data_IF_635609841866
#
_entry.id   IF_635609841866
#
_cell.length_a   1.000
_cell.length_b   1.000
_cell.length_c   1.000
_cell.angle_alpha   90.00
_cell.angle_beta   90.00
_cell.angle_gamma   90.00
#
_symmetry.space_group_name_H-M   'P 1'
#
loop_
_entity.id
_entity.type
_entity.pdbx_description
1 polymer ?
#
# COMPACT_ATOMS: atom_id res chain seq x y z
N UNK A 1 35.25 58.95 -34.66
CA UNK A 1 34.77 57.73 -35.24
C UNK A 1 34.67 56.61 -33.87
N UNK A 2 33.71 56.45 -32.83
CA UNK A 2 32.92 55.98 -32.19
C UNK A 2 32.29 54.82 -32.24
N UNK A 3 32.86 53.48 -31.77
CA UNK A 3 32.17 52.23 -31.66
C UNK A 3 31.30 52.63 -30.71
N UNK A 4 29.86 51.76 -31.34
CA UNK A 4 28.42 52.01 -30.42
C UNK A 4 28.35 50.65 -29.91
N UNK A 5 28.90 50.25 -28.52
CA UNK A 5 28.68 48.80 -28.30
C UNK A 5 27.35 48.61 -28.02
N UNK A 6 26.91 47.37 -28.44
CA UNK A 6 25.40 47.05 -28.05
C UNK A 6 25.26 46.01 -27.10
N UNK A 7 24.96 46.36 -25.67
CA UNK A 7 24.79 45.43 -24.91
C UNK A 7 23.34 44.38 -25.11
N UNK A 8 23.74 43.40 -24.97
CA UNK A 8 22.54 42.25 -25.18
C UNK A 8 22.18 41.84 -23.91
N UNK A 9 21.10 42.31 -23.36
CA UNK A 9 20.45 41.78 -22.63
C UNK A 9 19.37 40.67 -22.55
N UNK A 10 20.09 39.52 -21.71
CA UNK A 10 19.55 38.11 -21.86
C UNK A 10 18.25 37.97 -20.96
N UNK A 11 16.94 38.49 -21.72
CA UNK A 11 15.64 38.28 -20.29
C UNK A 11 15.68 36.52 -20.26
N UNK A 12 15.73 36.19 -19.40
CA UNK A 12 15.78 34.54 -18.79
C UNK A 12 14.33 34.87 -18.88
N UNK A 13 13.55 34.29 -19.32
CA UNK A 13 12.09 33.95 -18.64
C UNK A 13 12.13 32.88 -18.23
N UNK A 14 12.08 32.77 -16.58
CA UNK A 14 11.86 31.99 -15.52
C UNK A 14 10.28 31.83 -15.96
N UNK A 15 9.84 30.54 -16.75
CA UNK A 15 8.47 29.64 -16.55
C UNK A 15 8.74 28.94 -15.18
N UNK A 16 7.89 29.77 -14.03
CA UNK A 16 7.39 29.36 -13.15
C UNK A 16 6.32 27.81 -13.24
N UNK A 17 6.70 26.69 -13.70
CA UNK A 17 5.78 25.50 -13.24
C UNK A 17 4.87 25.84 -12.02
N UNK A 18 3.72 26.48 -11.83
CA UNK A 18 2.80 26.29 -10.97
C UNK A 18 2.35 24.44 -10.84
N UNK A 19 2.82 23.86 -9.94
CA UNK A 19 2.84 22.67 -9.93
C UNK A 19 1.10 22.68 -9.12
N UNK A 20 0.23 23.14 -9.66
CA UNK A 20 -1.20 23.02 -8.54
C UNK A 20 -1.54 21.80 -8.08
N UNK A 21 -0.63 21.95 -6.72
CA UNK A 21 -1.06 20.87 -6.13
C UNK A 21 -2.52 20.50 -5.86
N UNK A 22 -3.22 19.50 -6.45
CA UNK A 22 -4.64 19.14 -6.55
C UNK A 22 -4.88 19.07 -5.14
N UNK A 23 -5.65 20.20 -4.51
CA UNK A 23 -6.25 20.43 -3.19
C UNK A 23 -7.30 18.54 -3.05
N UNK A 24 -6.73 17.25 -3.27
CA UNK A 24 -7.71 16.55 -2.90
C UNK A 24 -7.59 16.46 -1.18
N UNK A 25 -9.45 16.82 -1.41
CA UNK A 25 -10.28 16.67 -0.11
C UNK A 25 -9.43 15.77 1.14
N UNK A 26 -9.08 16.42 2.04
CA UNK A 26 -8.37 15.85 3.10
C UNK A 26 -9.61 14.81 3.69
N UNK A 27 -9.42 13.22 3.05
CA UNK A 27 -10.22 12.80 3.67
C UNK A 27 -10.27 12.31 5.30
N UNK A 28 -11.62 12.34 6.07
CA UNK A 28 -11.61 11.96 7.11
C UNK A 28 -11.23 10.70 7.45
N UNK A 29 -10.29 10.14 7.85
CA UNK A 29 -9.96 9.39 8.29
C UNK A 29 -10.44 8.85 9.76
N UNK A 30 -11.27 8.61 9.90
CA UNK A 30 -12.07 8.15 11.29
C UNK A 30 -11.32 7.03 11.86
N UNK A 31 -10.26 7.02 12.58
CA UNK A 31 -9.95 5.91 13.86
C UNK A 31 -10.71 6.07 14.95
N UNK A 32 -10.74 4.62 15.45
CA UNK A 32 -11.49 4.35 16.77
C UNK A 32 -10.96 5.28 17.74
N UNK A 33 -11.20 5.84 18.91
CA UNK A 33 -10.60 6.49 19.54
C UNK A 33 -10.63 5.73 21.38
N UNK A 34 -11.59 4.66 20.82
CA UNK A 34 -12.65 4.37 22.40
C UNK A 34 -11.74 2.71 22.75
N UNK A 35 -11.22 2.19 21.63
CA UNK A 35 -10.85 0.81 21.95
C UNK A 35 -8.97 0.43 20.63
N UNK A 36 -8.49 -0.22 20.21
CA UNK A 36 -7.47 -0.30 19.72
C UNK A 36 -7.54 -0.51 18.17
N UNK A 37 -7.07 0.11 16.95
CA UNK A 37 -7.06 0.22 15.62
C UNK A 37 -6.92 -1.15 15.01
N UNK A 38 -7.97 -1.96 14.68
CA UNK A 38 -7.61 -3.41 14.52
C UNK A 38 -6.99 -3.26 12.81
N UNK A 39 -5.55 -4.21 12.97
CA UNK A 39 -4.97 -4.35 11.48
C UNK A 39 -5.08 -5.94 11.59
N UNK A 40 -5.78 -6.18 10.56
CA UNK A 40 -5.64 -7.83 9.50
C UNK A 40 -4.93 -7.62 8.52
N UNK A 41 -3.96 -8.39 8.48
CA UNK A 41 -3.34 -9.10 7.86
C UNK A 41 -3.63 -10.54 7.06
N UNK A 42 -4.12 -10.34 6.10
CA UNK A 42 -4.81 -11.83 5.12
C UNK A 42 -3.30 -12.56 4.32
N UNK A 43 -3.78 -13.79 4.86
CA UNK A 43 -2.61 -14.42 4.66
C UNK A 43 -3.25 -15.90 4.15
N UNK A 44 -2.53 -16.43 2.71
CA UNK A 44 -2.85 -17.46 2.20
C UNK A 44 -1.69 -18.34 1.26
N UNK A 45 -1.77 -19.67 0.86
CA UNK A 45 -0.97 -20.25 0.57
C UNK A 45 -0.02 -19.45 -0.63
N UNK A 46 1.13 -19.86 -0.75
CA UNK A 46 2.36 -18.83 -1.19
C UNK A 46 2.54 -17.58 -1.38
N UNK A 47 1.68 -17.02 -0.08
CA UNK A 47 1.96 -15.61 -0.05
C UNK A 47 3.15 -14.95 0.16
N UNK A 48 3.87 -13.83 -0.19
CA UNK A 48 4.95 -13.34 -0.37
C UNK A 48 5.66 -13.32 1.45
N UNK A 49 6.38 -13.29 1.78
CA UNK A 49 7.00 -13.36 3.14
C UNK A 49 7.29 -11.57 3.48
N UNK A 50 7.70 -10.79 2.56
CA UNK A 50 7.93 -9.28 3.13
C UNK A 50 6.70 -8.98 2.92
N UNK A 51 6.06 -8.59 1.89
CA UNK A 51 4.84 -8.08 1.51
C UNK A 51 3.64 -8.58 2.80
N UNK A 52 4.04 -9.67 3.81
CA UNK A 52 3.07 -9.89 4.54
C UNK A 52 4.09 -8.85 6.11
N UNK A 53 5.01 -9.49 6.40
CA UNK A 53 6.01 -9.03 7.10
C UNK A 53 6.42 -7.51 7.03
N UNK A 54 6.69 -6.63 6.41
CA UNK A 54 7.04 -5.57 5.71
C UNK A 54 6.00 -4.96 6.90
N UNK A 55 5.22 -4.17 6.37
CA UNK A 55 3.82 -3.52 6.89
C UNK A 55 3.62 -4.12 8.12
N UNK A 56 2.88 -4.93 8.43
CA UNK A 56 3.18 -5.47 9.99
C UNK A 56 4.22 -5.04 10.45
N UNK A 57 5.63 -5.43 10.36
CA UNK A 57 6.42 -4.64 11.44
C UNK A 57 6.57 -3.41 11.90
N UNK A 58 6.31 -2.41 10.57
CA UNK A 58 6.01 -0.75 10.78
C UNK A 58 4.68 -0.78 11.88
N UNK A 59 3.88 -1.13 11.91
CA UNK A 59 2.82 -1.14 12.67
C UNK A 59 3.05 -1.63 14.02
N UNK A 60 3.59 -2.52 14.03
CA UNK A 60 4.22 -3.37 15.66
C UNK A 60 5.45 -2.58 16.30
N UNK A 61 6.02 -1.87 14.68
CA UNK A 61 7.05 -0.71 15.93
C UNK A 61 6.32 0.59 16.24
N UNK A 62 5.36 1.23 15.49
CA UNK A 62 4.58 2.60 15.84
C UNK A 62 4.07 1.97 17.26
N UNK A 63 3.73 1.03 17.46
CA UNK A 63 3.05 0.81 19.00
C UNK A 63 4.19 1.40 20.04
N UNK A 64 5.28 1.12 19.96
CA UNK A 64 6.37 2.36 20.81
C UNK A 64 6.11 3.37 20.71
N UNK A 65 5.61 4.25 19.39
CA UNK A 65 5.73 5.54 19.09
C UNK A 65 4.15 6.05 19.61
N UNK A 66 3.49 5.89 20.51
CA UNK A 66 1.80 6.61 20.84
C UNK A 66 0.89 5.20 19.46
N UNK A 67 1.03 4.54 18.81
CA UNK A 67 0.65 3.49 17.81
C UNK A 67 -0.24 3.04 19.41
N UNK A 68 -1.83 2.54 19.06
CA UNK A 68 -2.67 1.53 19.76
C UNK A 68 -3.39 0.61 18.85
N UNK A 69 -2.45 -0.49 18.35
CA UNK A 69 -3.25 -0.89 17.19
C UNK A 69 -3.10 -2.77 17.79
N UNK A 70 -3.91 -3.12 17.72
CA UNK A 70 -4.50 -4.97 17.25
C UNK A 70 -3.74 -5.55 16.18
N UNK A 71 -2.62 -6.06 16.22
CA UNK A 71 -2.47 -6.28 14.56
C UNK A 71 -2.66 -8.04 14.45
N UNK A 72 -2.92 -8.85 13.56
CA UNK A 72 -3.68 -10.00 13.61
C UNK A 72 -3.11 -10.31 12.18
N UNK A 73 -2.94 -11.08 11.98
CA UNK A 73 -2.39 -12.31 10.59
C UNK A 73 -4.23 -13.16 10.35
N UNK A 74 -5.01 -13.21 9.56
CA UNK A 74 -6.38 -13.68 9.20
C UNK A 74 -5.48 -14.48 7.96
N UNK A 75 -5.70 -15.91 8.18
CA UNK A 75 -5.95 -17.01 7.07
C UNK A 75 -7.08 -17.14 6.03
N UNK A 76 -7.00 -17.44 5.00
CA UNK A 76 -8.04 -17.71 4.10
C UNK A 76 -7.93 -19.45 4.30
N UNK A 77 -7.33 -19.97 5.01
CA UNK A 77 -7.88 -21.55 5.67
C UNK A 77 -8.58 -21.67 6.43
N UNK A 78 -9.17 -22.54 6.97
CA UNK A 78 -9.63 -22.89 8.14
C UNK A 78 -8.89 -23.20 9.27
N UNK A 79 -8.32 -24.20 9.00
CA UNK A 79 -6.84 -24.42 10.20
C UNK A 79 -6.40 -23.55 10.58
N UNK A 80 -5.80 -22.20 10.18
CA UNK A 80 -5.10 -21.08 10.26
C UNK A 80 -3.63 -21.34 9.36
N UNK A 81 -3.50 -22.35 9.01
CA UNK A 81 -1.71 -22.81 8.56
C UNK A 81 -2.29 -22.21 7.26
N UNK A 82 -0.72 -21.26 6.77
CA UNK A 82 -0.30 -20.73 5.95
C UNK A 82 1.01 -21.26 5.09
N UNK A 83 1.00 -21.54 4.40
CA UNK A 83 2.48 -22.04 3.53
C UNK A 83 3.13 -20.89 2.87
N UNK A 84 3.72 -20.16 3.68
CA UNK A 84 4.82 -19.03 2.73
C UNK A 84 4.65 -19.12 2.03
N UNK A 85 5.30 -17.93 0.90
CA UNK A 85 5.86 -18.17 -0.32
C UNK A 85 7.35 -18.87 -0.33
N UNK A 86 7.78 -19.73 -1.38
CA UNK A 86 8.62 -20.66 -1.36
C UNK A 86 8.79 -21.79 -1.06
N UNK A 87 7.66 -22.08 -0.12
CA UNK A 87 7.49 -23.11 0.69
C UNK A 87 8.55 -23.43 2.07
N UNK A 88 9.20 -22.32 2.79
CA UNK A 88 10.18 -21.83 3.22
C UNK A 88 9.46 -22.57 5.07
N UNK A 89 8.16 -21.83 5.18
CA UNK A 89 7.70 -22.09 6.24
C UNK A 89 6.51 -21.77 6.76
N UNK A 90 5.87 -22.04 7.68
CA UNK A 90 4.42 -21.98 7.78
C UNK A 90 3.80 -20.86 8.54
N UNK A 91 3.23 -20.20 8.65
CA UNK A 91 2.70 -19.05 9.45
C UNK A 91 1.07 -19.56 9.95
N UNK A 92 1.05 -19.58 11.01
CA UNK A 92 -0.05 -19.54 11.93
C UNK A 92 -0.72 -18.85 12.20
N UNK A 93 -1.72 -18.43 11.54
CA UNK A 93 -2.31 -17.10 11.89
C UNK A 93 -3.36 -17.34 13.08
N UNK A 94 -3.68 -15.94 13.84
CA UNK A 94 -4.57 -15.69 14.75
C UNK A 94 -6.05 -16.05 14.06
N UNK A 95 -6.89 -15.74 13.11
CA UNK A 95 -7.26 -15.86 13.12
C UNK A 95 -7.76 -16.18 11.47
N UNK A 96 -9.09 -17.11 11.26
CA UNK A 96 -9.01 -17.05 9.67
C UNK A 96 -10.59 -16.46 9.41
N UNK A 97 -10.81 -16.48 7.79
CA UNK A 97 -11.58 -15.11 7.45
C UNK A 97 -12.89 -15.93 7.88
N UNK A 98 -13.11 -16.56 8.67
CA UNK A 98 -14.36 -17.35 9.13
C UNK A 98 -14.85 -16.69 10.63
N UNK A 99 -13.59 -16.43 11.15
CA UNK A 99 -13.72 -15.75 13.07
C UNK A 99 -13.02 -14.79 12.82
N UNK A 100 -11.93 -14.23 11.97
CA UNK A 100 -11.90 -12.94 12.11
C UNK A 100 -12.53 -11.73 12.69
N UNK A 101 -12.47 -10.76 13.38
CA UNK A 101 -13.14 -9.54 13.46
C UNK A 101 -12.75 -8.85 12.66
N UNK A 102 -13.68 -7.81 12.59
CA UNK A 102 -13.85 -6.46 11.51
C UNK A 102 -12.26 -5.49 11.91
N UNK A 103 -11.18 -5.42 10.64
CA UNK A 103 -10.28 -4.70 10.42
C UNK A 103 -11.16 -3.67 10.78
N UNK A 104 -10.17 -2.53 11.24
CA UNK A 104 -10.48 -1.09 10.66
C UNK A 104 -8.81 -0.74 9.82
N UNK A 105 -7.88 -1.41 9.68
CA UNK A 105 -6.77 -1.74 8.53
C UNK A 105 -7.09 -2.84 8.26
N UNK A 106 -7.29 -3.32 6.68
CA UNK A 106 -7.10 -4.42 5.86
C UNK A 106 -5.81 -3.85 4.78
N UNK A 107 -4.76 -5.20 5.31
CA UNK A 107 -4.11 -5.47 3.90
C UNK A 107 -3.64 -6.48 3.69
N UNK A 108 -3.29 -6.28 2.20
CA UNK A 108 -3.28 -7.72 0.99
C UNK A 108 -2.16 -7.97 0.99
N UNK A 109 -1.33 -8.70 1.10
CA UNK A 109 -0.16 -9.05 0.38
C UNK A 109 0.24 -9.49 -0.53
N UNK A 110 1.20 -9.42 -1.90
CA UNK A 110 0.61 -10.54 -3.14
C UNK A 110 1.38 -11.63 -2.80
N UNK A 111 1.72 -11.97 -3.98
CA UNK A 111 2.57 -13.43 -4.76
C UNK A 111 2.60 -13.64 -5.98
N UNK A 112 3.06 -15.08 -6.32
CA UNK A 112 2.99 -15.15 -7.78
C UNK A 112 1.50 -14.85 -8.69
N UNK A 113 2.17 -14.51 -10.00
CA UNK A 113 1.04 -14.24 -10.75
C UNK A 113 -0.13 -15.31 -10.88
N UNK A 114 0.69 -16.37 -10.68
CA UNK A 114 -0.11 -17.55 -10.67
C UNK A 114 -1.16 -18.33 -9.53
N UNK A 115 -0.45 -17.84 -8.68
CA UNK A 115 -1.13 -17.71 -7.25
C UNK A 115 -2.14 -16.70 -7.10
N UNK A 116 -1.88 -15.27 -7.52
CA UNK A 116 -3.03 -14.09 -7.78
C UNK A 116 -4.32 -15.11 -8.12
N UNK A 117 -4.53 -15.27 -10.17
CA UNK A 117 -5.50 -16.31 -10.22
C UNK A 117 -6.08 -17.19 -9.62
N UNK A 118 -5.45 -18.16 -8.88
CA UNK A 118 -5.90 -18.73 -7.96
C UNK A 118 -6.61 -18.24 -6.84
N UNK A 119 -5.94 -17.45 -5.33
CA UNK A 119 -6.73 -16.77 -4.64
C UNK A 119 -8.01 -15.79 -5.31
N UNK A 120 -7.78 -15.43 -6.34
CA UNK A 120 -8.56 -14.21 -6.62
C UNK A 120 -10.07 -15.45 -7.76
N UNK A 121 -9.91 -16.54 -7.57
CA UNK A 121 -11.10 -17.48 -7.90
C UNK A 121 -11.64 -17.86 -6.57
N UNK A 122 -11.09 -17.88 -5.60
CA UNK A 122 -11.84 -18.24 -4.43
C UNK A 122 -12.93 -17.14 -3.88
N UNK A 123 -13.88 -17.20 -4.05
CA UNK A 123 -15.25 -16.80 -3.59
C UNK A 123 -15.18 -16.14 -2.24
N UNK A 124 -14.62 -17.04 -1.88
CA UNK A 124 -14.98 -16.81 0.01
C UNK A 124 -13.83 -15.92 0.38
N UNK A 125 -13.21 -16.19 0.28
CA UNK A 125 -11.75 -15.05 0.21
C UNK A 125 -12.13 -13.87 -0.16
N UNK A 126 -12.46 -13.63 -1.52
CA UNK A 126 -12.66 -12.23 -2.51
C UNK A 126 -14.35 -11.86 -1.37
N UNK A 127 -15.01 -12.22 -1.18
CA UNK A 127 -16.35 -11.86 -0.71
C UNK A 127 -15.90 -11.62 0.85
N UNK A 128 -14.84 -12.42 1.49
CA UNK A 128 -14.25 -11.45 2.43
C UNK A 128 -13.54 -10.63 2.57
N UNK A 129 -13.15 -10.11 1.81
CA UNK A 129 -12.16 -8.85 1.22
C UNK A 129 -13.16 -7.65 1.17
N UNK A 130 -14.17 -8.43 0.41
CA UNK A 130 -14.91 -7.15 -0.08
C UNK A 130 -15.92 -6.60 1.26
N UNK A 131 -16.26 -7.69 2.25
CA UNK A 131 -16.85 -7.44 3.17
C UNK A 131 -16.77 -6.15 4.44
N UNK A 132 -15.36 -7.06 4.34
CA UNK A 132 -14.06 -6.30 5.58
C UNK A 132 -14.18 -4.72 4.84
N UNK A 133 -13.74 -4.18 3.75
CA UNK A 133 -13.24 -3.04 3.12
C UNK A 133 -15.05 -2.10 3.24
N UNK A 134 -15.96 -2.83 3.48
CA UNK A 134 -16.93 -1.92 4.05
C UNK A 134 -16.67 -0.74 5.03
N UNK A 135 -16.22 -2.02 6.42
CA UNK A 135 -16.37 -0.82 7.37
C UNK A 135 -15.19 -0.80 7.67
N UNK A 136 -13.68 -0.66 6.61
CA UNK A 136 -12.65 -0.35 6.96
C UNK A 136 -12.14 0.99 6.65
N UNK A 137 -11.27 1.46 7.70
CA UNK A 137 -11.03 2.93 7.21
C UNK A 137 -9.82 3.07 6.23
N UNK A 138 -8.91 2.30 6.17
CA UNK A 138 -7.95 1.88 5.28
C UNK A 138 -7.90 0.74 4.79
N UNK A 139 -7.72 0.42 3.50
CA UNK A 139 -7.69 -1.20 2.67
C UNK A 139 -6.16 -0.32 2.19
N UNK A 140 -5.14 -1.34 2.28
CA UNK A 140 -3.82 -1.47 1.58
C UNK A 140 -3.27 -2.98 0.81
N UNK A 141 -2.92 -2.66 0.10
CA UNK A 141 -2.43 -3.51 -0.89
C UNK A 141 -0.58 -3.47 -1.14
N UNK A 142 0.04 -4.74 -1.11
CA UNK A 142 1.45 -4.51 -1.32
C UNK A 142 1.36 -5.75 -2.63
N UNK A 143 2.64 -5.05 -3.64
CA UNK A 143 3.07 -6.11 -4.44
C UNK A 143 2.05 -5.91 -5.59
N UNK A 144 1.50 -7.76 -6.00
CA UNK A 144 0.54 -8.35 -6.40
C UNK A 144 -0.43 -8.42 -5.74
N UNK A 145 -0.58 -7.87 -4.72
CA UNK A 145 -1.84 -8.26 -3.62
C UNK A 145 -3.17 -6.95 -4.27
N UNK A 146 -2.68 -5.76 -5.18
CA UNK A 146 -3.22 -5.03 -5.82
C UNK A 146 -4.06 -5.33 -7.08
N UNK A 147 -3.86 -6.30 -7.77
CA UNK A 147 -4.26 -7.27 -8.66
C UNK A 147 -5.73 -7.87 -8.18
N UNK A 148 -5.53 -8.85 -6.39
CA UNK A 148 -6.10 -9.01 -5.71
C UNK A 148 -7.68 -8.43 -5.66
N UNK A 149 -6.84 -7.33 -4.86
CA UNK A 149 -7.83 -6.19 -4.59
C UNK A 149 -8.87 -5.37 -5.82
N UNK A 150 -8.18 -5.74 -7.11
CA UNK A 150 -8.53 -4.81 -8.63
C UNK A 150 -9.72 -6.00 -8.88
N UNK A 151 -9.37 -7.27 -8.53
CA UNK A 151 -10.53 -8.01 -8.80
C UNK A 151 -11.74 -9.06 -8.33
N UNK A 152 -11.44 -7.90 -6.97
CA UNK A 152 -12.73 -7.54 -6.37
C UNK A 152 -13.42 -6.34 -6.85
N UNK A 153 -12.95 -5.42 -7.88
CA UNK A 153 -14.08 -4.54 -8.34
C UNK A 153 -13.99 -2.94 -7.74
N UNK A 154 -12.70 -3.42 -6.27
CA UNK A 154 -12.99 -1.96 -5.38
C UNK A 154 -12.08 -1.21 -5.64
N UNK A 155 -11.38 -1.40 -7.05
CA UNK A 155 -10.52 -0.20 -7.09
C UNK A 155 -11.31 0.40 -8.27
N UNK A 156 -12.17 0.14 -8.81
CA UNK A 156 -13.01 0.88 -10.02
C UNK A 156 -13.00 2.40 -9.49
N UNK A 157 -12.74 2.94 -10.66
CA UNK A 157 -12.53 4.70 -10.70
C UNK A 157 -11.43 4.85 -9.75
N UNK A 158 -11.11 4.52 -9.40
CA UNK A 158 -9.20 4.83 -7.99
C UNK A 158 -8.31 4.57 -9.18
N UNK A 159 -7.14 4.87 -8.81
CA UNK A 159 -5.88 5.66 -9.10
C UNK A 159 -5.18 4.37 -8.39
N UNK A 160 -4.30 3.49 -8.60
CA UNK A 160 -3.96 2.59 -7.87
C UNK A 160 -2.47 2.03 -8.50
N UNK A 161 -1.81 1.39 -8.30
CA UNK A 161 -0.93 0.90 -8.47
C UNK A 161 -0.56 -0.67 -8.26
N UNK A 162 0.74 -1.43 -8.39
CA UNK A 162 0.87 -2.93 -8.53
C UNK A 162 2.25 -3.13 -8.72
N UNK A 163 3.02 -4.90 -8.66
CA UNK A 163 4.07 -4.82 -8.88
C UNK A 163 4.48 -4.08 -10.59
N UNK A 164 5.57 -3.67 -10.72
CA UNK A 164 6.06 -3.56 -12.02
C UNK A 164 6.07 -4.27 -13.32
N UNK A 165 5.72 -5.77 -12.78
CA UNK A 165 5.81 -6.90 -13.76
C UNK A 165 4.03 -7.05 -14.26
N UNK A 166 3.59 -6.87 -13.12
CA UNK A 166 1.99 -6.77 -13.66
C UNK A 166 1.34 -5.54 -13.36
N UNK A 167 1.96 -4.24 -13.97
CA UNK A 167 0.95 -3.05 -14.51
C UNK A 167 0.27 -3.37 -15.73
N UNK A 168 0.89 -4.41 -16.90
CA UNK A 168 0.11 -4.61 -18.02
C UNK A 168 -1.29 -5.60 -17.77
N UNK A 169 -1.32 -6.76 -16.48
CA UNK A 169 -2.98 -7.15 -16.06
C UNK A 169 -3.59 -5.72 -15.27
N UNK A 170 -3.10 -5.31 -14.09
CA UNK A 170 -3.68 -3.97 -13.96
C UNK A 170 -4.58 -2.99 -14.79
N UNK A 171 -3.71 -2.20 -16.21
CA UNK A 171 -4.42 -2.29 -16.91
C UNK A 171 -5.60 -2.61 -17.84
N UNK A 172 -5.73 -4.33 -17.70
CA UNK A 172 -6.81 -4.61 -17.99
C UNK A 172 -8.15 -4.50 -17.50
N UNK A 173 -8.24 -3.56 -16.27
CA UNK A 173 -9.05 -3.34 -15.48
C UNK A 173 -9.07 -1.91 -15.91
N UNK A 174 -10.47 -1.47 -16.83
CA UNK A 174 -10.18 -0.34 -17.47
C UNK A 174 -10.89 0.66 -16.76
N UNK A 175 -11.39 0.69 -15.33
CA UNK A 175 -11.93 1.68 -14.81
C UNK A 175 -10.85 1.96 -13.48
N UNK A 176 -9.52 1.45 -13.69
CA UNK A 176 -8.69 1.95 -12.75
C UNK A 176 -7.63 3.01 -13.60
N UNK A 177 -7.25 3.71 -12.70
CA UNK A 177 -6.32 4.53 -13.25
C UNK A 177 -4.69 4.37 -12.76
N UNK A 178 -3.96 2.94 -13.71
CA UNK A 178 -2.70 2.74 -13.30
C UNK A 178 -1.74 4.07 -12.97
N UNK A 179 -1.08 3.97 -12.11
CA UNK A 179 0.32 4.98 -11.35
C UNK A 179 1.50 3.76 -11.44
N UNK A 180 2.05 4.25 -13.01
CA UNK A 180 3.50 3.40 -13.02
C UNK A 180 4.61 3.67 -12.59
N UNK A 181 4.91 5.01 -12.27
CA UNK A 181 6.33 5.48 -11.53
C UNK A 181 6.09 5.80 -10.57
N UNK A 182 5.71 5.42 -9.47
CA UNK A 182 5.38 5.40 -7.80
C UNK A 182 5.91 4.20 -6.93
N UNK A 183 6.48 4.42 -5.92
CA UNK A 183 6.39 3.41 -4.82
C UNK A 183 5.43 2.91 -4.34
N UNK A 184 4.06 3.72 -4.48
CA UNK A 184 2.63 3.64 -3.88
C UNK A 184 1.89 5.09 -3.99
N UNK A 185 0.41 4.29 -3.96
CA UNK A 185 -0.52 5.20 -4.38
C UNK A 185 -1.55 5.73 -3.07
N UNK A 186 -2.22 6.84 -2.61
CA UNK A 186 -2.46 6.84 -1.83
C UNK A 186 -4.26 7.72 -2.35
N UNK A 187 -4.82 6.84 -2.81
CA UNK A 187 -6.55 7.29 -3.28
C UNK A 187 -7.76 6.61 -2.61
N UNK A 188 -8.25 7.76 -2.00
CA UNK A 188 -9.21 7.52 -0.70
C UNK A 188 -9.02 6.75 -0.04
N UNK A 189 -9.60 5.74 0.82
CA UNK A 189 -9.19 4.92 1.75
C UNK A 189 -8.42 3.85 1.33
N UNK A 190 -8.28 3.59 0.23
CA UNK A 190 -7.09 2.93 -0.56
C UNK A 190 -5.36 3.39 -0.60
N UNK A 191 -4.63 2.17 -0.15
CA UNK A 191 -3.27 2.67 -0.14
C UNK A 191 -2.78 1.47 -1.28
N UNK A 192 -1.82 1.66 -2.06
CA UNK A 192 -1.85 0.53 -2.77
C UNK A 192 -0.41 0.43 -3.32
N UNK A 193 0.65 -0.47 -2.64
CA UNK A 193 2.35 -0.24 -3.13
C UNK A 193 2.50 -1.51 -4.48
N UNK A 194 3.52 -0.62 -4.85
CA UNK A 194 4.06 -1.26 -5.90
C UNK A 194 4.82 -2.08 -6.09
N UNK A 195 6.07 -2.54 -4.90
CA UNK A 195 6.85 -3.92 -5.12
C UNK A 195 6.96 -4.16 -3.42
N UNK A 196 7.61 -5.21 -3.46
CA UNK A 196 7.76 -6.07 -2.21
C UNK A 196 7.84 -5.25 -0.61
N UNK A 197 9.01 -4.49 -1.05
CA UNK A 197 9.42 -3.43 -0.49
C UNK A 197 9.00 -2.03 0.19
N UNK A 198 8.16 -1.90 -0.95
CA UNK A 198 7.03 -0.48 -0.89
C UNK A 198 5.71 -1.03 0.18
N UNK A 199 6.06 -2.13 0.63
CA UNK A 199 4.53 -2.16 1.79
C UNK A 199 5.26 -1.45 2.93
N UNK A 200 6.29 -1.43 3.55
CA UNK A 200 6.97 -0.66 4.10
C UNK A 200 6.49 0.76 4.14
N UNK A 201 6.50 1.29 2.65
CA UNK A 201 6.29 2.57 2.48
C UNK A 201 4.96 2.92 2.70
N UNK A 202 3.57 2.14 2.38
CA UNK A 202 2.36 2.02 2.35
C UNK A 202 1.81 2.03 4.28
N UNK A 203 2.58 1.01 4.87
CA UNK A 203 2.52 1.19 6.26
C UNK A 203 3.24 2.62 6.45
N UNK A 204 3.99 3.26 6.64
CA UNK A 204 4.44 4.55 7.05
C UNK A 204 3.52 5.79 6.89
N UNK A 205 3.50 5.52 5.35
CA UNK A 205 2.17 6.74 4.89
C UNK A 205 1.08 6.32 6.07
N UNK A 206 0.40 5.22 5.97
CA UNK A 206 -0.64 4.93 6.33
C UNK A 206 -0.34 5.80 8.26
N UNK A 207 0.87 5.17 8.94
CA UNK A 207 1.33 5.67 9.82
C UNK A 207 1.27 7.57 9.81
N UNK A 208 1.68 8.16 9.13
CA UNK A 208 1.83 9.69 8.20
C UNK A 208 0.58 10.21 8.69
N UNK A 209 -0.48 9.41 7.85
CA UNK A 209 -2.05 9.74 8.23
C UNK A 209 -3.17 10.06 9.04
N UNK A 210 -2.30 9.07 10.35
CA UNK A 210 -2.69 8.61 11.49
C UNK A 210 -2.10 9.39 12.42
N UNK A 211 -0.86 9.74 12.76
CA UNK A 211 -0.08 10.27 13.70
C UNK A 211 0.79 11.56 13.29
N UNK A 212 0.80 12.05 12.03
CA UNK A 212 1.20 12.83 11.87
C UNK A 212 2.92 12.69 11.03
N UNK A 213 3.30 13.38 10.20
CA UNK A 213 4.91 13.28 9.59
C UNK A 213 5.91 13.11 10.57
N UNK A 214 5.82 13.25 11.56
CA UNK A 214 7.19 13.40 11.98
C UNK A 214 7.26 12.17 12.68
N UNK A 215 5.71 11.57 13.48
CA UNK A 215 5.82 10.32 13.70
C UNK A 215 6.35 9.59 13.24
N UNK A 216 5.78 9.64 11.49
CA UNK A 216 6.44 8.43 10.37
C UNK A 216 7.99 8.44 10.42
N UNK A 217 8.51 9.84 10.09
CA UNK A 217 9.91 9.89 10.08
C UNK A 217 11.07 9.16 11.35
N UNK A 218 10.50 9.48 12.47
CA UNK A 218 11.36 8.88 13.67
C UNK A 218 11.08 7.29 13.78
N UNK A 219 10.19 6.84 13.53
CA UNK A 219 10.04 5.22 13.34
C UNK A 219 10.64 5.02 12.26
N UNK A 220 10.93 5.96 10.91
CA UNK A 220 11.65 4.94 9.74
C UNK A 220 13.25 4.95 10.07
N UNK A 221 13.51 6.66 10.92
CA UNK A 221 14.85 6.31 11.16
C UNK A 221 15.19 4.86 12.37
N UNK A 222 14.44 4.63 13.29
CA UNK A 222 14.20 3.89 13.86
C UNK A 222 14.44 2.35 13.33
N UNK A 223 13.86 2.43 12.48
CA UNK A 223 14.11 1.07 11.38
C UNK A 223 14.92 1.50 10.44
N UNK A 224 15.72 2.22 10.04
CA UNK A 224 16.80 2.15 9.44
C UNK A 224 16.89 2.67 8.15
N UNK A 225 15.02 3.28 7.49
CA UNK A 225 14.78 2.98 6.56
C UNK A 225 14.69 4.81 5.78
N UNK A 226 15.21 4.25 4.51
CA UNK A 226 14.92 6.02 3.84
C UNK A 226 13.86 5.84 3.19
N UNK A 227 12.74 6.57 3.79
CA UNK A 227 11.56 6.92 3.25
C UNK A 227 11.39 8.03 2.31
N UNK A 228 12.25 8.39 1.84
CA UNK A 228 12.49 9.45 0.77
C UNK A 228 13.05 9.00 -0.21
N UNK A 229 13.74 7.87 -0.21
CA UNK A 229 14.10 7.43 -0.80
C UNK A 229 13.75 7.20 -2.44
N UNK A 230 14.08 7.89 -3.78
CA UNK A 230 13.81 8.03 -5.20
C UNK A 230 13.80 7.03 -6.16
N UNK A 231 13.05 6.57 -6.73
CA UNK A 231 12.55 5.20 -7.72
C UNK A 231 13.57 5.30 -8.89
N UNK A 232 14.72 6.12 -8.45
CA UNK A 232 15.68 5.65 -9.76
C UNK A 232 16.14 4.45 -10.06
N UNK A 233 16.12 3.26 -9.16
CA UNK A 233 16.19 2.13 -9.85
C UNK A 233 14.95 1.45 -10.43
N UNK A 234 13.99 1.94 -10.63
CA UNK A 234 13.37 1.32 -11.74
C UNK A 234 13.41 1.57 -13.07
N UNK A 235 13.40 0.41 -13.70
CA UNK A 235 13.45 0.08 -15.26
C UNK A 235 12.63 1.66 -16.13
N UNK A 236 13.63 2.62 -16.47
CA UNK A 236 12.66 3.48 -17.29
C UNK A 236 12.32 2.64 -18.77
N UNK A 237 11.47 2.87 -18.95
CA UNK A 237 10.81 2.00 -20.34
C UNK A 237 11.98 2.93 -21.67
#
# INVERSE_FOLDING_TARGET
MGLMQISLFSVFFLLSLNVKAQNKSKENFNFPKDRKTNIAVLVYDGVEIVDTGGPMDVFIKANNWNGNYNIYTVSASADKNTLMDGGTFNMLSKYSINDAPQADILIIPGTSPEIVHKVSSDKKMMNWIVKQNEKTVMTMSVCTGGLILANTGLLDGRSATTHHWSLDELRSHPKIKVQETTRFVVDGKFLTGAGVTSGIDVALQAVEIIHGKEVADDLALGMVYDRYNTMEFLPKK
#
